data_IF_932130815500
#
_entry.id   IF_932130815500
#
_cell.length_a   1.000
_cell.length_b   1.000
_cell.length_c   1.000
_cell.angle_alpha   90.00
_cell.angle_beta   90.00
_cell.angle_gamma   90.00
#
_symmetry.space_group_name_H-M   'P 1'
#
loop_
_entity.id
_entity.type
_entity.pdbx_description
1 polymer ?
#
# COMPACT_ATOMS: atom_id res chain seq x y z
N UNK A 1 42.78 -17.18 -28.76
CA UNK A 1 42.91 -15.27 -28.81
C UNK A 1 42.00 -14.68 -27.54
N UNK A 2 42.45 -14.66 -26.34
CA UNK A 2 41.56 -13.87 -25.12
C UNK A 2 40.24 -14.41 -24.27
N UNK A 3 39.94 -14.78 -23.38
CA UNK A 3 40.64 -14.23 -21.98
C UNK A 3 40.16 -13.88 -21.02
N UNK A 4 39.32 -14.93 -19.84
CA UNK A 4 38.86 -13.99 -18.44
C UNK A 4 37.48 -13.89 -18.40
N UNK A 5 37.48 -14.95 -17.19
CA UNK A 5 35.98 -14.22 -16.85
C UNK A 5 35.63 -15.71 -16.14
N UNK A 6 36.07 -16.69 -15.46
CA UNK A 6 35.69 -17.89 -14.48
C UNK A 6 35.38 -17.23 -12.71
N UNK A 7 34.19 -17.28 -12.70
CA UNK A 7 33.50 -17.08 -11.39
C UNK A 7 33.42 -18.46 -11.18
N UNK A 8 34.83 -19.26 -9.89
CA UNK A 8 34.51 -20.35 -9.68
C UNK A 8 34.96 -19.79 -7.69
N UNK A 9 33.55 -19.86 -7.07
CA UNK A 9 33.60 -19.29 -5.66
C UNK A 9 33.58 -21.10 -5.55
N UNK A 10 34.23 -21.09 -3.88
CA UNK A 10 34.67 -22.78 -3.59
C UNK A 10 33.78 -23.74 -2.72
N UNK A 11 33.66 -24.68 -2.96
CA UNK A 11 33.11 -25.61 -2.14
C UNK A 11 34.29 -26.61 -1.22
N UNK A 12 34.49 -25.90 -0.20
CA UNK A 12 35.64 -26.25 1.04
C UNK A 12 35.25 -28.16 0.94
N UNK A 13 36.61 -29.02 0.21
CA UNK A 13 36.68 -30.32 0.92
C UNK A 13 37.43 -30.00 2.21
N UNK A 14 36.73 -31.23 3.27
CA UNK A 14 37.21 -31.04 4.55
C UNK A 14 36.81 -32.34 5.25
N UNK A 15 37.88 -33.79 5.00
CA UNK A 15 37.96 -34.72 6.30
C UNK A 15 37.55 -35.79 5.59
N UNK A 16 37.62 -36.81 5.08
CA UNK A 16 37.57 -38.00 5.02
C UNK A 16 38.71 -38.66 6.24
N UNK A 17 38.02 -38.88 7.16
CA UNK A 17 38.61 -40.02 8.52
C UNK A 17 37.82 -41.37 8.62
N UNK A 18 38.90 -42.06 8.10
CA UNK A 18 38.10 -43.94 7.92
C UNK A 18 38.51 -43.95 9.59
N UNK A 19 36.96 -44.78 9.75
CA UNK A 19 37.19 -45.82 10.99
C UNK A 19 36.42 -46.98 11.12
N UNK A 20 36.84 -47.92 10.15
CA UNK A 20 36.12 -49.34 10.27
C UNK A 20 36.44 -49.95 11.57
N UNK A 21 35.23 -50.69 12.57
CA UNK A 21 35.09 -51.84 13.55
C UNK A 21 36.10 -52.25 14.20
N UNK A 22 36.09 -52.44 15.37
CA UNK A 22 36.13 -53.75 16.42
C UNK A 22 36.47 -53.59 17.45
N UNK A 23 35.33 -53.93 18.17
CA UNK A 23 35.67 -54.71 20.05
C UNK A 23 36.37 -54.00 21.08
N UNK A 24 35.78 -54.01 22.21
CA UNK A 24 35.18 -55.25 23.25
C UNK A 24 35.08 -54.92 24.68
N UNK A 25 34.45 -55.07 25.35
CA UNK A 25 34.15 -55.15 27.07
C UNK A 25 34.79 -54.66 28.00
N UNK A 26 33.97 -53.72 28.78
CA UNK A 26 34.05 -53.84 30.08
C UNK A 26 34.77 -53.26 30.74
N UNK A 27 35.30 -52.26 31.56
CA UNK A 27 35.67 -51.96 32.56
C UNK A 27 35.05 -50.93 33.79
N UNK A 28 34.86 -51.28 35.19
CA UNK A 28 33.78 -50.79 36.26
C UNK A 28 34.56 -49.21 36.55
N UNK A 29 33.74 -48.25 36.32
CA UNK A 29 34.31 -46.76 37.30
C UNK A 29 32.82 -46.23 37.65
N UNK A 30 32.65 -46.66 38.64
CA UNK A 30 32.14 -46.03 39.93
C UNK A 30 31.87 -44.39 39.92
N UNK A 31 31.16 -43.55 39.52
CA UNK A 31 30.88 -42.71 40.32
C UNK A 31 29.38 -42.58 40.68
N UNK A 32 29.83 -41.63 42.38
CA UNK A 32 28.70 -41.57 43.16
C UNK A 32 27.15 -40.15 42.64
N UNK A 33 26.29 -40.91 43.07
CA UNK A 33 25.33 -39.69 43.36
C UNK A 33 26.05 -38.02 43.86
N UNK A 34 25.61 -37.35 43.35
CA UNK A 34 24.96 -35.95 43.83
C UNK A 34 24.00 -35.56 42.96
N UNK A 35 22.76 -35.18 43.68
CA UNK A 35 21.95 -34.14 43.37
C UNK A 35 21.92 -32.61 42.74
N UNK A 36 21.49 -32.47 42.14
CA UNK A 36 20.72 -30.91 41.64
C UNK A 36 20.11 -31.00 40.34
N UNK A 37 18.65 -30.66 40.20
CA UNK A 37 17.99 -29.84 39.47
C UNK A 37 17.53 -30.47 38.44
N UNK A 38 16.26 -31.38 38.14
CA UNK A 38 15.45 -31.50 37.24
C UNK A 38 15.44 -30.18 36.43
N UNK A 39 15.51 -30.61 35.26
CA UNK A 39 15.69 -29.65 33.79
C UNK A 39 14.12 -28.91 33.98
N UNK A 40 14.67 -27.92 34.00
CA UNK A 40 13.64 -26.52 33.25
C UNK A 40 13.86 -26.39 32.39
N UNK A 41 13.34 -27.23 31.44
CA UNK A 41 13.04 -27.16 29.93
C UNK A 41 12.39 -25.74 29.28
N UNK A 42 13.67 -25.32 27.75
CA UNK A 42 12.92 -23.70 27.14
C UNK A 42 11.53 -23.56 27.64
N UNK A 43 11.15 -22.95 28.19
CA UNK A 43 9.39 -22.33 28.40
C UNK A 43 8.99 -22.30 27.36
N UNK A 44 8.43 -23.06 26.53
CA UNK A 44 7.47 -23.19 25.32
C UNK A 44 6.62 -21.65 25.32
N UNK A 45 7.10 -20.87 24.57
CA UNK A 45 6.70 -19.40 24.62
C UNK A 45 5.48 -19.69 23.78
N UNK A 46 4.29 -19.34 24.67
CA UNK A 46 2.72 -20.29 24.47
C UNK A 46 2.94 -19.67 22.58
N UNK A 47 2.03 -20.38 22.00
CA UNK A 47 1.16 -19.76 21.05
C UNK A 47 0.41 -19.17 21.26
N UNK A 48 0.22 -18.42 21.88
CA UNK A 48 -0.79 -17.08 22.13
C UNK A 48 -0.67 -16.32 21.10
N UNK A 49 -0.17 -16.72 20.10
CA UNK A 49 -0.74 -15.52 18.68
C UNK A 49 -2.16 -16.00 19.22
N UNK A 50 -2.87 -14.97 19.77
CA UNK A 50 -4.15 -14.80 19.77
C UNK A 50 -4.92 -14.66 18.38
N UNK A 51 -5.22 -15.62 17.54
CA UNK A 51 -6.06 -15.16 16.40
C UNK A 51 -6.23 -14.22 17.06
N UNK A 52 -6.20 -13.02 16.36
CA UNK A 52 -7.36 -11.89 16.44
C UNK A 52 -8.46 -12.02 15.96
N UNK A 53 -9.63 -12.45 16.41
CA UNK A 53 -10.67 -12.44 15.84
C UNK A 53 -10.94 -10.97 15.63
N UNK A 54 -10.78 -10.28 14.55
CA UNK A 54 -10.98 -8.82 14.20
C UNK A 54 -12.64 -8.86 14.86
N UNK A 55 -12.69 -8.85 16.16
CA UNK A 55 -14.68 -8.96 16.28
C UNK A 55 -14.89 -7.17 15.70
N UNK A 56 -14.97 -7.38 14.45
CA UNK A 56 -15.17 -5.86 13.71
C UNK A 56 -16.29 -5.04 14.03
N UNK A 57 -17.16 -5.77 14.95
CA UNK A 57 -18.59 -5.06 15.58
C UNK A 57 -17.70 -4.13 16.70
N UNK A 58 -16.58 -4.30 17.27
CA UNK A 58 -16.50 -3.70 18.61
C UNK A 58 -16.64 -2.47 18.58
N UNK A 59 -16.93 -1.41 19.47
CA UNK A 59 -16.71 0.09 19.23
C UNK A 59 -15.45 0.69 19.53
N UNK A 60 -15.34 1.67 18.10
CA UNK A 60 -14.05 2.75 17.88
C UNK A 60 -13.52 2.45 19.08
N UNK A 61 -11.83 2.62 19.78
CA UNK A 61 -11.42 2.58 20.51
C UNK A 61 -10.15 3.22 19.91
N UNK A 62 -9.56 4.41 19.79
CA UNK A 62 -8.53 4.46 18.97
C UNK A 62 -7.19 4.73 20.00
N UNK A 63 -6.41 4.22 19.36
CA UNK A 63 -5.15 3.89 19.80
C UNK A 63 -3.78 4.83 19.29
N UNK A 64 -3.93 6.15 18.39
CA UNK A 64 -3.32 6.81 17.69
C UNK A 64 -3.40 8.50 18.41
N UNK A 65 -2.66 9.06 18.16
CA UNK A 65 -2.72 10.27 18.73
C UNK A 65 -3.96 10.91 17.55
N UNK A 66 -3.49 11.08 16.62
CA UNK A 66 -4.76 11.30 15.01
C UNK A 66 -6.20 10.78 15.28
N UNK A 67 -6.44 9.35 15.35
CA UNK A 67 -7.45 8.61 16.25
C UNK A 67 -8.19 9.46 17.17
N UNK A 68 -7.81 9.41 18.47
CA UNK A 68 -8.33 10.91 19.53
C UNK A 68 -8.56 12.10 19.03
N UNK A 69 -7.76 12.54 18.17
CA UNK A 69 -7.96 14.07 17.57
C UNK A 69 -9.53 13.85 17.21
N UNK A 70 -9.41 12.93 16.33
CA UNK A 70 -10.60 12.81 15.21
C UNK A 70 -11.67 12.27 15.82
N UNK A 71 -11.70 11.35 17.12
CA UNK A 71 -13.04 11.32 17.81
C UNK A 71 -13.29 12.13 19.01
N UNK A 72 -12.47 13.17 19.34
CA UNK A 72 -12.41 14.56 19.94
C UNK A 72 -13.30 15.69 18.92
N UNK A 73 -13.50 15.37 17.89
CA UNK A 73 -13.49 16.15 16.83
C UNK A 73 -12.78 17.37 16.48
N UNK A 74 -11.65 17.14 17.28
CA UNK A 74 -10.65 18.47 17.06
C UNK A 74 -9.94 18.57 15.01
N UNK A 75 -10.20 17.73 14.34
CA UNK A 75 -9.83 17.42 13.15
C UNK A 75 -11.24 17.03 12.66
N UNK A 76 -12.01 17.96 11.74
CA UNK A 76 -13.24 17.84 11.43
C UNK A 76 -13.10 17.38 9.90
N UNK A 77 -11.93 17.75 9.38
CA UNK A 77 -11.67 17.16 7.72
C UNK A 77 -10.58 16.40 7.63
N UNK A 78 -10.97 15.48 6.13
CA UNK A 78 -9.64 14.61 6.28
C UNK A 78 -8.36 15.28 5.39
N UNK A 79 -9.08 17.16 4.56
CA UNK A 79 -7.72 17.57 4.12
C UNK A 79 -6.72 18.16 5.03
N UNK A 80 -7.01 18.36 6.68
CA UNK A 80 -6.07 18.91 7.43
C UNK A 80 -5.25 17.81 7.40
N UNK A 81 -5.61 16.83 7.60
CA UNK A 81 -4.63 15.58 7.50
C UNK A 81 -3.57 15.33 6.49
N UNK A 82 -4.10 15.47 5.08
CA UNK A 82 -3.61 15.71 3.70
C UNK A 82 -2.12 16.55 3.91
N UNK A 83 -3.01 18.20 4.60
CA UNK A 83 -1.75 19.37 4.47
C UNK A 83 -1.06 18.72 5.38
N UNK A 84 -1.28 18.17 6.73
CA UNK A 84 -0.15 17.84 7.51
C UNK A 84 0.63 16.69 7.05
N UNK A 85 0.77 16.06 6.28
CA UNK A 85 0.95 14.63 5.80
C UNK A 85 1.55 13.46 6.63
N UNK A 86 -0.03 13.67 7.44
CA UNK A 86 0.43 12.55 8.66
C UNK A 86 -0.36 11.02 8.05
N UNK A 87 0.28 10.06 8.85
CA UNK A 87 0.09 8.93 8.28
C UNK A 87 -1.47 8.35 9.05
N UNK A 88 -2.42 8.00 8.35
CA UNK A 88 -3.51 7.22 8.77
C UNK A 88 -3.22 5.59 9.09
N UNK A 89 -3.57 5.20 10.29
CA UNK A 89 -3.42 4.24 10.55
C UNK A 89 -4.34 3.18 10.63
N UNK A 90 -5.68 3.87 11.36
CA UNK A 90 -6.91 3.52 11.91
C UNK A 90 -7.68 3.78 10.78
N UNK A 91 -8.91 2.83 10.06
CA UNK A 91 -9.66 3.10 8.69
C UNK A 91 -10.88 4.09 9.51
N UNK A 92 -11.21 3.77 10.74
CA UNK A 92 -12.23 4.11 10.92
C UNK A 92 -12.28 6.03 11.18
N UNK A 93 -10.89 6.27 11.43
CA UNK A 93 -10.58 7.87 11.00
C UNK A 93 -11.52 8.17 9.30
N UNK A 94 -11.33 7.43 8.69
CA UNK A 94 -11.54 7.66 7.73
C UNK A 94 -13.08 7.23 6.91
N UNK A 95 -13.60 6.65 7.91
CA UNK A 95 -14.84 6.16 8.02
C UNK A 95 -15.88 7.26 8.27
N UNK A 96 -15.63 8.16 9.66
CA UNK A 96 -15.56 9.30 10.47
C UNK A 96 -15.84 10.53 9.10
N UNK A 97 -14.75 10.54 8.59
CA UNK A 97 -14.29 12.00 8.07
C UNK A 97 -15.02 12.06 6.48
N UNK A 98 -15.09 10.82 6.06
CA UNK A 98 -15.89 10.67 4.60
C UNK A 98 -16.65 9.55 4.99
N UNK A 99 -18.31 9.85 5.01
CA UNK A 99 -19.19 9.21 5.57
C UNK A 99 -19.61 8.20 3.83
N UNK A 100 -19.20 9.18 2.79
CA UNK A 100 -20.27 8.69 1.17
C UNK A 100 -19.00 7.93 0.45
N UNK A 101 -18.51 7.22 1.17
CA UNK A 101 -17.24 6.18 0.89
C UNK A 101 -17.98 4.97 -0.08
N UNK A 102 -17.72 4.72 -1.49
CA UNK A 102 -18.25 3.69 -1.99
C UNK A 102 -17.10 2.46 -2.44
N UNK A 103 -17.19 1.32 -2.21
CA UNK A 103 -16.30 0.37 -2.14
C UNK A 103 -16.62 -0.32 -3.77
N UNK A 104 -15.98 -0.81 -4.54
CA UNK A 104 -15.83 -1.51 -5.76
C UNK A 104 -14.40 -2.74 -5.57
N UNK A 105 -14.83 -3.69 -5.78
CA UNK A 105 -13.68 -4.69 -5.69
C UNK A 105 -13.71 -5.06 -7.62
N UNK A 106 -11.76 -5.33 -7.38
CA UNK A 106 -11.28 -4.49 -9.09
C UNK A 106 -11.43 -6.03 -9.54
N UNK A 107 -10.88 -7.12 -9.14
CA UNK A 107 -10.63 -8.36 -8.84
C UNK A 107 -9.72 -9.26 -7.83
N UNK A 108 -10.38 -10.61 -7.99
CA UNK A 108 -10.23 -11.29 -7.14
C UNK A 108 -9.20 -12.55 -7.75
N UNK A 109 -8.10 -12.95 -7.04
CA UNK A 109 -7.34 -14.01 -7.46
C UNK A 109 -6.94 -14.88 -6.88
N UNK A 110 -6.86 -16.79 -7.20
CA UNK A 110 -6.66 -17.47 -6.61
C UNK A 110 -4.92 -17.43 -6.41
N UNK A 111 -3.79 -17.54 -5.54
CA UNK A 111 -2.66 -17.25 -4.98
C UNK A 111 -2.44 -18.70 -4.36
N UNK A 112 -1.62 -19.69 -5.20
CA UNK A 112 -1.02 -21.29 -4.26
C UNK A 112 -0.12 -21.40 -3.53
N UNK A 113 0.38 -21.93 -2.69
CA UNK A 113 1.54 -22.28 -2.39
C UNK A 113 1.62 -23.59 -2.22
N UNK A 114 2.66 -24.14 -2.48
CA UNK A 114 2.87 -25.83 -2.85
C UNK A 114 3.28 -26.02 -0.99
N UNK A 115 2.97 -27.24 -0.95
CA UNK A 115 2.68 -27.57 0.49
C UNK A 115 3.27 -29.28 0.97
N UNK A 116 3.68 -29.52 1.12
CA UNK A 116 4.48 -31.42 1.54
C UNK A 116 2.82 -31.88 1.22
N UNK A 117 1.88 -31.78 1.35
CA UNK A 117 0.38 -32.79 1.15
C UNK A 117 -0.11 -31.42 0.43
N UNK A 118 -0.21 -31.49 -0.85
CA UNK A 118 -0.97 -30.75 -2.08
C UNK A 118 -0.56 -29.00 -2.32
N UNK A 119 -1.52 -28.76 -2.11
CA UNK A 119 -1.52 -27.12 -2.65
C UNK A 119 -2.46 -26.80 -1.94
N UNK A 120 -1.90 -25.30 -1.10
CA UNK A 120 -2.34 -24.43 -0.32
C UNK A 120 -3.02 -23.10 -0.79
N UNK A 121 -4.22 -22.78 -1.26
CA UNK A 121 -4.71 -21.60 -1.78
C UNK A 121 -5.28 -20.50 -0.89
N UNK A 122 -5.33 -19.69 -1.46
CA UNK A 122 -5.53 -18.24 -1.09
C UNK A 122 -6.02 -17.33 -1.76
N UNK A 123 -6.92 -16.44 -1.66
CA UNK A 123 -7.78 -15.08 -2.50
C UNK A 123 -7.16 -14.20 -2.15
N UNK A 124 -6.39 -13.31 -2.94
CA UNK A 124 -5.91 -12.06 -3.50
C UNK A 124 -7.19 -10.89 -4.16
N UNK A 125 -7.64 -10.27 -2.95
CA UNK A 125 -8.67 -9.24 -3.27
C UNK A 125 -7.89 -7.89 -3.59
N UNK A 126 -8.10 -7.57 -4.87
CA UNK A 126 -8.04 -5.88 -5.54
C UNK A 126 -8.92 -5.42 -4.92
N UNK A 127 -8.99 -3.98 -3.77
CA UNK A 127 -10.72 -3.14 -3.92
C UNK A 127 -9.96 -1.50 -3.70
N UNK A 128 -11.14 -0.79 -4.84
CA UNK A 128 -10.75 0.45 -4.69
C UNK A 128 -11.87 1.30 -3.64
N UNK A 129 -11.72 2.25 -3.09
CA UNK A 129 -12.82 2.91 -2.53
C UNK A 129 -12.56 4.20 -2.96
N UNK A 130 -13.74 5.06 -2.98
CA UNK A 130 -13.67 6.61 -3.34
C UNK A 130 -15.28 7.29 -3.46
N UNK A 131 -15.23 8.66 -3.04
CA UNK A 131 -16.56 9.20 -2.79
C UNK A 131 -16.98 10.23 -4.21
N UNK A 132 -16.28 9.52 -5.06
CA UNK A 132 -16.21 10.94 -6.24
C UNK A 132 -16.25 12.32 -6.28
N UNK A 133 -15.62 12.48 -5.37
CA UNK A 133 -15.53 13.80 -4.87
C UNK A 133 -14.06 14.16 -4.83
N UNK A 134 -12.97 13.60 -5.41
CA UNK A 134 -11.59 14.13 -5.46
C UNK A 134 -11.22 12.48 -4.21
N UNK A 135 -11.69 11.83 -3.59
CA UNK A 135 -10.88 11.07 -2.58
C UNK A 135 -10.89 9.38 -3.33
N UNK A 136 -9.51 8.61 -3.42
CA UNK A 136 -9.43 7.69 -3.95
C UNK A 136 -8.59 6.86 -3.05
N UNK A 137 -8.79 5.56 -2.43
CA UNK A 137 -7.81 4.75 -2.17
C UNK A 137 -7.67 3.24 -2.51
N UNK A 138 -6.07 2.65 -2.65
CA UNK A 138 -6.37 1.09 -3.04
C UNK A 138 -5.93 0.44 -2.06
N UNK A 139 -6.53 -0.96 -2.08
CA UNK A 139 -6.11 -2.00 -1.08
C UNK A 139 -6.04 -3.49 -1.84
N UNK A 140 -4.96 -3.75 -1.11
CA UNK A 140 -5.08 -5.31 -1.86
C UNK A 140 -4.99 -6.33 -0.47
N UNK A 141 -5.42 -7.19 -0.21
CA UNK A 141 -5.09 -8.00 0.97
C UNK A 141 -5.23 -9.13 0.24
N UNK A 142 -4.49 -9.99 1.20
CA UNK A 142 -4.73 -12.02 0.61
C UNK A 142 -5.26 -12.70 2.17
N UNK A 143 -6.33 -13.84 2.04
CA UNK A 143 -6.60 -14.50 3.18
C UNK A 143 -7.40 -15.97 2.66
N UNK A 144 -7.72 -16.82 3.49
CA UNK A 144 -7.95 -17.72 3.19
C UNK A 144 -9.86 -18.16 2.60
N UNK A 145 -9.88 -16.87 3.20
CA UNK A 145 -11.67 -16.69 2.81
C UNK A 145 -11.81 -15.95 1.85
N UNK A 146 -12.65 -15.53 0.84
CA UNK A 146 -12.43 -14.56 -0.31
C UNK A 146 -13.57 -13.31 0.42
N UNK A 147 -14.90 -13.33 1.52
CA UNK A 147 -15.16 -12.46 2.46
C UNK A 147 -14.02 -12.13 3.09
N UNK A 148 -13.09 -12.40 4.02
CA UNK A 148 -12.43 -12.22 4.21
C UNK A 148 -11.10 -11.36 3.98
N UNK A 149 -10.43 -11.80 2.60
CA UNK A 149 -9.74 -10.75 1.73
C UNK A 149 -10.51 -9.96 1.76
N UNK A 150 -11.68 -9.37 0.77
CA UNK A 150 -12.13 -8.32 0.16
C UNK A 150 -12.64 -7.42 1.39
N UNK A 151 -13.01 -7.45 2.60
CA UNK A 151 -13.10 -6.78 4.18
C UNK A 151 -11.61 -6.55 4.48
N UNK A 152 -10.76 -7.04 4.54
CA UNK A 152 -9.60 -6.42 4.43
C UNK A 152 -8.81 -5.77 3.98
N UNK A 153 -8.82 -5.73 2.44
CA UNK A 153 -8.76 -5.27 1.43
C UNK A 153 -9.00 -3.57 1.21
N UNK A 154 -10.43 -3.40 1.90
CA UNK A 154 -11.43 -2.24 2.26
C UNK A 154 -10.86 -1.59 3.27
N UNK A 155 -10.49 -2.21 4.47
CA UNK A 155 -9.14 -1.56 5.60
C UNK A 155 -8.37 -0.98 4.88
N UNK A 156 -7.51 -1.64 4.23
CA UNK A 156 -6.12 -1.39 3.39
C UNK A 156 -6.63 -0.11 2.95
N UNK A 157 -7.39 -0.09 1.74
CA UNK A 157 -7.60 1.00 0.70
C UNK A 157 -8.38 2.13 2.00
N UNK A 158 -9.05 2.26 2.80
CA UNK A 158 -9.17 3.07 4.10
C UNK A 158 -8.33 4.08 4.59
N UNK A 159 -7.45 3.32 4.86
CA UNK A 159 -5.73 3.56 5.38
C UNK A 159 -4.88 4.50 3.93
N UNK A 160 -5.20 4.08 3.13
CA UNK A 160 -4.49 4.37 1.71
C UNK A 160 -5.56 5.19 0.92
N UNK A 161 -6.31 5.99 1.63
CA UNK A 161 -6.44 7.06 0.84
C UNK A 161 -5.92 8.39 0.43
N UNK A 162 -6.28 9.00 -0.56
CA UNK A 162 -5.26 9.98 -1.29
C UNK A 162 -6.32 10.84 -2.03
N UNK A 163 -6.04 12.38 -1.80
CA UNK A 163 -6.60 13.05 -2.62
C UNK A 163 -6.23 12.95 -3.91
N UNK A 164 -7.41 13.19 -4.85
CA UNK A 164 -7.25 13.70 -6.25
C UNK A 164 -7.37 15.24 -6.65
N UNK A 165 -6.07 15.38 -7.30
CA UNK A 165 -6.55 17.05 -7.92
C UNK A 165 -7.54 16.76 -9.15
N UNK A 166 -8.38 17.47 -9.49
CA UNK A 166 -9.16 17.78 -10.69
C UNK A 166 -8.89 19.14 -11.05
N UNK A 167 -8.70 19.33 -12.98
CA UNK A 167 -8.76 20.03 -13.33
C UNK A 167 -9.64 20.66 -14.50
N UNK A 168 -9.56 21.40 -15.53
CA UNK A 168 -10.24 22.03 -16.44
C UNK A 168 -9.34 21.65 -17.56
N UNK A 169 -9.77 20.96 -18.71
CA UNK A 169 -9.18 20.98 -19.67
C UNK A 169 -8.29 21.74 -20.51
N UNK A 170 -9.22 23.13 -20.89
CA UNK A 170 -8.96 24.61 -21.63
C UNK A 170 -9.61 25.75 -20.69
N UNK A 171 -10.96 25.41 -20.62
CA UNK A 171 -11.69 26.24 -20.27
C UNK A 171 -12.22 25.98 -18.83
N UNK A 172 -12.30 27.04 -17.98
CA UNK A 172 -12.65 27.02 -16.63
C UNK A 172 -14.21 27.22 -16.41
N UNK A 173 -14.65 26.68 -16.89
CA UNK A 173 -16.33 26.38 -16.95
C UNK A 173 -16.68 25.25 -16.11
N UNK A 174 -17.89 25.42 -15.33
CA UNK A 174 -18.38 24.61 -14.58
C UNK A 174 -17.46 23.60 -13.18
N UNK A 175 -17.76 22.71 -13.13
CA UNK A 175 -16.72 21.61 -11.81
C UNK A 175 -15.93 21.05 -12.55
N UNK A 176 -14.52 20.99 -12.14
CA UNK A 176 -13.05 20.04 -12.41
C UNK A 176 -13.41 18.97 -12.92
N UNK A 177 -13.34 18.42 -14.15
CA UNK A 177 -13.92 17.32 -14.92
C UNK A 177 -12.56 16.78 -15.45
N UNK A 178 -11.23 17.24 -15.44
CA UNK A 178 -10.35 15.83 -15.95
C UNK A 178 -8.86 16.34 -14.63
N UNK A 179 -8.16 15.78 -15.32
CA UNK A 179 -6.44 16.02 -14.49
C UNK A 179 -6.04 17.08 -15.35
N UNK A 180 -5.03 17.81 -14.21
CA UNK A 180 -4.34 19.23 -14.84
C UNK A 180 -3.45 18.97 -15.69
N UNK A 181 -2.76 18.16 -15.67
CA UNK A 181 -1.66 17.52 -16.71
C UNK A 181 -1.48 16.36 -17.20
N UNK A 182 -0.80 16.21 -18.31
CA UNK A 182 -0.41 14.35 -18.78
C UNK A 182 0.75 14.37 -17.57
N UNK A 183 0.25 13.57 -16.83
CA UNK A 183 1.05 12.63 -16.34
C UNK A 183 1.54 11.11 -16.63
N UNK A 184 2.64 10.68 -16.39
CA UNK A 184 3.29 9.29 -16.81
C UNK A 184 3.91 8.73 -15.46
N UNK A 185 3.41 7.47 -14.96
CA UNK A 185 4.09 6.42 -14.13
C UNK A 185 4.25 5.49 -14.60
N UNK A 186 5.34 4.84 -14.36
CA UNK A 186 5.74 3.45 -13.95
C UNK A 186 5.40 2.97 -12.56
N UNK A 187 5.40 1.67 -12.77
CA UNK A 187 4.96 0.74 -11.25
C UNK A 187 5.18 -0.54 -12.21
N UNK A 188 6.47 -1.14 -11.75
CA UNK A 188 7.12 -2.54 -12.28
C UNK A 188 7.55 -2.49 -13.92
N UNK A 189 6.89 -3.13 -14.46
CA UNK A 189 7.03 -3.28 -16.00
C UNK A 189 5.94 -2.79 -16.96
N UNK A 190 4.73 -2.27 -16.00
CA UNK A 190 3.63 -0.95 -16.56
C UNK A 190 4.08 -0.02 -16.21
N UNK A 191 3.82 0.47 -17.70
CA UNK A 191 3.61 2.33 -17.68
C UNK A 191 2.61 2.52 -17.62
N UNK A 192 1.82 3.56 -17.46
CA UNK A 192 0.52 3.88 -17.87
C UNK A 192 0.71 5.41 -17.35
N UNK A 193 -0.01 6.13 -18.67
CA UNK A 193 -0.16 7.40 -19.05
C UNK A 193 -1.68 8.14 -18.51
N UNK A 194 -1.97 9.08 -17.93
CA UNK A 194 -2.92 9.95 -18.07
C UNK A 194 -3.04 11.49 -18.99
N UNK A 195 -4.42 11.45 -19.79
CA UNK A 195 -3.84 12.91 -20.41
C UNK A 195 -4.97 13.52 -20.06
N UNK A 196 -5.40 14.53 -20.21
CA UNK A 196 -6.46 15.81 -19.73
C UNK A 196 -7.02 15.47 -21.03
N UNK A 197 -8.60 15.46 -21.02
CA UNK A 197 -9.55 15.23 -22.32
C UNK A 197 -10.46 16.23 -22.03
N UNK A 198 -11.47 16.37 -22.94
CA UNK A 198 -12.40 17.79 -22.89
C UNK A 198 -13.95 16.96 -22.30
N UNK A 199 -14.25 18.33 -22.11
CA UNK A 199 -15.71 17.39 -21.87
C UNK A 199 -16.23 16.48 -22.76
N UNK A 200 -17.64 15.17 -22.13
CA UNK A 200 -18.31 14.85 -22.90
C UNK A 200 -17.20 13.05 -23.56
N UNK A 201 -16.01 13.56 -23.35
CA UNK A 201 -15.10 12.08 -23.83
C UNK A 201 -15.29 11.09 -22.70
N UNK A 202 -15.53 10.92 -21.62
CA UNK A 202 -15.63 10.07 -20.44
C UNK A 202 -14.39 9.58 -19.77
N UNK A 203 -13.73 8.23 -19.72
CA UNK A 203 -13.09 7.60 -19.72
C UNK A 203 -12.55 6.71 -20.52
N UNK A 204 -11.96 7.04 -21.08
CA UNK A 204 -11.50 6.45 -21.90
C UNK A 204 -9.66 5.49 -21.84
N UNK A 205 -10.51 4.25 -21.01
CA UNK A 205 -9.10 3.40 -20.64
C UNK A 205 -9.49 1.96 -20.06
N UNK A 206 -9.13 1.07 -19.54
CA UNK A 206 -8.89 -0.22 -19.14
C UNK A 206 -10.10 -0.53 -18.43
N UNK A 207 -11.51 -1.36 -18.02
CA UNK A 207 -12.00 -1.43 -16.88
C UNK A 207 -11.12 -0.99 -15.41
N UNK A 208 -10.25 -1.85 -15.07
CA UNK A 208 -9.11 -1.24 -14.18
C UNK A 208 -9.11 0.20 -14.03
N UNK A 209 -8.51 0.73 -14.96
CA UNK A 209 -8.05 1.90 -14.52
C UNK A 209 -9.61 3.16 -14.42
N UNK A 210 -10.76 2.92 -15.52
CA UNK A 210 -11.95 3.43 -15.28
C UNK A 210 -12.51 3.20 -13.87
N UNK A 211 -12.13 2.53 -13.53
CA UNK A 211 -13.15 2.15 -11.86
C UNK A 211 -12.34 3.08 -11.02
N UNK A 212 -11.17 2.92 -11.39
CA UNK A 212 -10.19 3.88 -10.33
C UNK A 212 -10.39 5.05 -10.47
N UNK A 213 -10.65 5.66 -11.31
CA UNK A 213 -10.96 7.59 -12.12
C UNK A 213 -12.09 8.04 -11.77
N UNK A 214 -13.21 7.29 -11.77
CA UNK A 214 -14.81 7.29 -11.50
C UNK A 214 -14.53 7.36 -9.89
N UNK A 215 -13.97 6.22 -9.71
CA UNK A 215 -13.90 6.73 -7.94
C UNK A 215 -13.30 8.05 -7.23
N UNK A 216 -12.21 8.32 -7.96
CA UNK A 216 -11.66 9.44 -7.75
C UNK A 216 -12.69 10.68 -8.20
N UNK A 217 -13.25 10.59 -8.99
CA UNK A 217 -14.29 11.90 -9.55
C UNK A 217 -13.72 12.51 -10.98
N UNK A 218 -13.17 11.71 -11.33
CA UNK A 218 -12.86 12.38 -12.86
C UNK A 218 -13.55 11.42 -13.91
N UNK A 219 -14.01 12.74 -14.48
CA UNK A 219 -15.36 12.54 -15.80
C UNK A 219 -14.25 11.80 -17.04
N UNK A 220 -13.53 12.93 -17.40
CA UNK A 220 -13.27 12.82 -18.74
C UNK A 220 -11.59 12.55 -18.81
N UNK A 221 -10.87 11.32 -19.04
CA UNK A 221 -9.50 11.21 -19.26
C UNK A 221 -9.22 10.20 -20.44
N UNK A 222 -8.20 10.66 -21.10
CA UNK A 222 -7.32 9.65 -22.03
C UNK A 222 -6.76 8.53 -21.11
N UNK A 223 -6.42 7.54 -21.32
CA UNK A 223 -5.05 7.15 -20.99
C UNK A 223 -4.47 6.23 -21.98
N UNK A 224 -3.44 5.53 -21.82
CA UNK A 224 -2.61 4.98 -22.78
C UNK A 224 -1.85 3.87 -21.64
N UNK A 225 -2.01 2.83 -21.21
CA UNK A 225 -1.09 2.20 -20.88
C UNK A 225 0.21 0.83 -21.60
N UNK A 226 1.05 0.79 -21.51
CA UNK A 226 2.29 -0.48 -21.85
C UNK A 226 1.59 -1.51 -21.87
N UNK A 227 1.17 -2.03 -21.18
CA UNK A 227 1.08 -3.65 -20.74
C UNK A 227 -0.66 -3.79 -20.00
N UNK A 228 -1.49 -4.49 -19.84
CA UNK A 228 -2.99 -4.29 -19.59
C UNK A 228 -3.23 -6.40 -18.71
N UNK A 229 -2.11 -6.80 -19.00
CA UNK A 229 -2.11 -8.04 -18.42
C UNK A 229 -1.88 -8.60 -17.07
N UNK A 230 -1.39 -7.70 -16.08
CA UNK A 230 -1.43 -7.92 -14.96
C UNK A 230 -2.49 -6.49 -13.83
N UNK A 231 -3.13 -6.89 -13.64
CA UNK A 231 -4.40 -5.96 -12.27
C UNK A 231 -3.22 -5.52 -11.41
N UNK A 232 -2.42 -5.67 -10.69
CA UNK A 232 -2.01 -5.37 -9.27
C UNK A 232 -1.11 -4.04 -9.91
N UNK A 233 -0.20 -4.52 -10.74
CA UNK A 233 0.61 -3.44 -11.33
C UNK A 233 -0.17 -2.28 -12.40
N UNK A 234 -0.93 -2.41 -12.92
CA UNK A 234 -2.04 -1.40 -13.72
C UNK A 234 -1.98 -0.60 -12.96
N UNK A 235 -3.41 -1.43 -11.95
CA UNK A 235 -4.17 -0.72 -10.82
C UNK A 235 -3.04 0.08 -9.50
N UNK A 236 -1.49 -0.35 -9.48
CA UNK A 236 -0.77 0.61 -8.18
C UNK A 236 -0.57 1.59 -9.68
N UNK A 237 -0.03 1.12 -10.93
CA UNK A 237 0.39 2.48 -11.34
C UNK A 237 -0.45 4.00 -11.75
N UNK A 238 -1.89 3.24 -11.87
CA UNK A 238 -2.73 4.29 -12.05
C UNK A 238 -3.25 5.20 -10.72
N UNK A 239 -3.31 4.68 -9.36
CA UNK A 239 -3.17 4.89 -8.04
C UNK A 239 -2.21 5.78 -7.98
N UNK A 240 -0.60 5.67 -8.54
CA UNK A 240 0.55 6.52 -7.95
C UNK A 240 0.17 7.76 -9.39
N UNK A 241 -0.27 7.27 -10.62
CA UNK A 241 -0.53 8.63 -11.51
C UNK A 241 -1.78 9.36 -10.79
N UNK A 242 -3.03 9.47 -10.05
CA UNK A 242 -3.84 10.12 -9.24
C UNK A 242 -2.63 10.95 -8.39
N UNK A 243 -1.89 9.96 -7.49
CA UNK A 243 -1.04 10.83 -6.40
C UNK A 243 -0.65 12.20 -7.18
N UNK A 244 0.53 12.03 -7.93
CA UNK A 244 1.38 12.56 -8.91
C UNK A 244 0.45 14.13 -9.29
N UNK A 245 -0.82 13.77 -9.56
CA UNK A 245 -1.48 14.99 -9.87
C UNK A 245 -1.76 16.18 -8.93
N UNK A 246 -1.26 16.07 -7.80
CA UNK A 246 -1.06 17.46 -6.87
C UNK A 246 0.66 18.03 -6.91
N UNK A 247 1.28 16.80 -7.48
CA UNK A 247 2.52 17.63 -7.26
C UNK A 247 2.85 18.81 -8.63
N UNK A 248 1.62 18.88 -9.40
CA UNK A 248 1.74 19.88 -10.48
C UNK A 248 1.08 21.03 -9.71
N UNK A 249 2.41 21.49 -10.02
CA UNK A 249 1.77 23.42 -9.49
C UNK A 249 1.87 23.70 -10.57
N UNK A 250 0.40 24.74 -11.38
CA UNK A 250 0.17 25.52 -12.03
C UNK A 250 1.09 26.48 -12.28
N UNK A 251 1.30 27.35 -13.68
CA UNK A 251 1.76 28.49 -13.64
C UNK A 251 1.42 29.43 -13.30
N UNK A 252 1.66 29.45 -11.35
CA UNK A 252 0.73 30.96 -10.59
C UNK A 252 1.13 32.06 -12.14
N UNK A 253 0.48 32.97 -12.34
CA UNK A 253 0.47 34.02 -12.90
C UNK A 253 0.56 35.02 -11.07
N UNK A 254 1.79 35.31 -11.71
CA UNK A 254 1.92 35.94 -10.34
C UNK A 254 1.52 37.09 -10.19
N UNK A 255 0.44 36.65 -9.30
CA UNK A 255 -0.17 37.69 -8.39
C UNK A 255 0.36 38.47 -7.53
N UNK A 256 0.15 40.07 -7.40
CA UNK A 256 1.09 41.33 -6.61
C UNK A 256 1.34 40.97 -5.72
N UNK A 257 0.92 40.37 -4.44
CA UNK A 257 1.00 39.78 -2.98
C UNK A 257 2.25 39.36 -3.35
N UNK A 258 3.01 38.52 -4.41
CA UNK A 258 4.18 38.41 -4.00
C UNK A 258 5.35 39.52 -4.29
N UNK A 259 4.68 40.22 -5.15
CA UNK A 259 5.46 41.62 -4.94
C UNK A 259 4.65 42.68 -4.08
N UNK A 260 4.05 41.92 -2.71
CA UNK A 260 4.16 43.29 -1.63
C UNK A 260 5.15 43.00 -0.70
N UNK A 261 6.11 42.18 -1.28
CA UNK A 261 7.66 42.73 -0.45
C UNK A 261 8.30 43.48 -0.70
N UNK A 262 8.25 44.32 -1.87
CA UNK A 262 9.65 45.44 -2.32
C UNK A 262 9.38 46.42 -0.79
N UNK A 263 8.21 46.79 -0.33
CA UNK A 263 8.68 47.66 0.77
C UNK A 263 9.36 47.63 1.87
N UNK A 264 9.00 46.29 2.53
CA UNK A 264 9.77 45.46 3.44
C UNK A 264 11.19 45.24 3.74
N UNK A 265 12.08 45.19 2.03
CA UNK A 265 13.07 44.61 2.35
C UNK A 265 14.34 45.68 2.70
N UNK A 266 13.96 47.34 3.38
CA UNK A 266 14.93 47.86 3.69
C UNK A 266 15.12 47.64 4.85
N UNK A 267 14.09 47.14 5.73
CA UNK A 267 14.01 46.99 7.58
C UNK A 267 14.57 45.82 7.79
N UNK A 268 14.88 44.77 7.12
CA UNK A 268 15.72 43.56 7.40
C UNK A 268 16.90 43.86 7.46
N UNK A 269 17.91 44.40 6.90
CA UNK A 269 19.34 45.15 6.42
C UNK A 269 19.44 46.61 7.72
N UNK A 270 18.28 47.46 8.12
CA UNK A 270 18.99 48.15 9.46
C UNK A 270 18.92 47.63 10.41
#
# INVERSE_FOLDING_TARGET
MDRRGAFQGGFGSGNTGSFDSHGSVDHAGRWSSSTRSQGGGPRRIGSGLRRITLDWDKPWIPVTKLGRLVKDGRVATIEEIYHRSIPVLEYQIVDLLVPNLKEQVLKILPVQKEVRSGLRTRFRAFVAIGDRNGHVGLGMQCAKRVSTAIRRAIYRAKTAVVPVRRAYWHVECGLPHTIPCKIMVRYCNVRVTLYPAPRGTGISAPPIVQKLLHLGGIQDCYSSASSYATVGPVAKATFLAIQRAYLFEPEREKTDEDNAFPELMPLVNS
#
